data_IF_599747973064
#
_entry.id   IF_599747973064
#
_cell.length_a   1.000
_cell.length_b   1.000
_cell.length_c   1.000
_cell.angle_alpha   90.00
_cell.angle_beta   90.00
_cell.angle_gamma   90.00
#
_symmetry.space_group_name_H-M   'P 1'
#
loop_
_entity.id
_entity.type
_entity.pdbx_description
1 polymer ?
#
# COMPACT_ATOMS: atom_id res chain seq x y z
N UNK A 1 16.16 5.56 -4.90
CA UNK A 1 15.73 5.26 -3.50
C UNK A 1 14.29 4.75 -3.72
N UNK A 2 13.61 3.23 -3.77
CA UNK A 2 12.82 3.97 -3.25
C UNK A 2 10.97 4.52 -2.82
N UNK A 3 10.76 5.27 -3.61
CA UNK A 3 9.52 6.51 -2.60
C UNK A 3 8.72 5.48 -2.16
N UNK A 4 8.19 5.28 -1.00
CA UNK A 4 7.26 4.91 -0.46
C UNK A 4 5.66 4.96 -0.85
N UNK A 5 5.46 6.13 -1.58
CA UNK A 5 4.27 6.74 -1.91
C UNK A 5 4.49 6.25 -3.49
N UNK A 6 5.54 5.86 -4.40
CA UNK A 6 5.61 4.59 -5.50
C UNK A 6 4.99 3.46 -5.63
N UNK A 7 5.44 2.92 -4.18
CA UNK A 7 5.64 1.07 -3.92
C UNK A 7 3.87 1.38 -3.60
N UNK A 8 3.00 2.21 -2.66
CA UNK A 8 1.63 2.11 -2.19
C UNK A 8 1.05 2.49 -3.52
N UNK A 9 1.14 3.04 -4.50
CA UNK A 9 0.81 3.59 -5.80
C UNK A 9 0.15 5.16 -5.23
N UNK A 10 0.29 5.71 -4.49
CA UNK A 10 -0.47 6.80 -3.88
C UNK A 10 0.55 8.12 -4.68
N UNK A 11 0.35 9.49 -4.22
CA UNK A 11 0.71 10.89 -4.41
C UNK A 11 1.21 11.16 -3.20
N UNK A 12 2.45 11.58 -3.10
CA UNK A 12 3.22 12.36 -1.71
C UNK A 12 2.38 13.00 -0.91
N UNK A 13 1.08 13.96 -1.73
CA UNK A 13 0.24 14.50 -1.02
C UNK A 13 -1.10 13.70 -0.53
N UNK A 14 -1.02 12.99 -0.42
CA UNK A 14 -2.16 11.45 0.13
C UNK A 14 -2.07 11.68 1.71
N UNK A 15 -3.74 11.41 1.56
CA UNK A 15 -3.89 11.84 3.56
C UNK A 15 -3.52 10.79 4.10
N UNK A 16 -2.91 10.81 5.33
CA UNK A 16 -2.98 9.57 6.12
C UNK A 16 -3.84 8.01 6.08
N UNK A 17 -5.12 8.47 5.61
CA UNK A 17 -6.50 8.06 5.40
C UNK A 17 -6.13 6.82 4.20
N UNK A 18 -5.43 7.46 3.13
CA UNK A 18 -5.26 7.30 1.93
C UNK A 18 -4.22 6.36 2.12
N UNK A 19 -3.33 6.35 2.33
CA UNK A 19 -2.13 5.96 3.05
C UNK A 19 -2.46 4.52 3.41
N UNK A 20 -3.47 4.48 4.48
CA UNK A 20 -3.73 3.08 5.31
C UNK A 20 -4.66 2.41 4.92
N UNK A 21 -5.05 2.92 3.41
CA UNK A 21 -6.36 2.55 2.66
C UNK A 21 -5.72 1.46 1.63
N UNK A 22 -4.48 2.33 1.00
CA UNK A 22 -3.74 1.97 0.02
C UNK A 22 -3.06 0.77 0.73
N UNK A 23 -2.43 0.71 1.74
CA UNK A 23 -1.75 -0.57 2.88
C UNK A 23 -2.47 -1.82 2.68
N UNK A 24 -3.58 -1.30 3.00
CA UNK A 24 -4.61 -2.54 3.39
C UNK A 24 -4.63 -3.48 2.33
N UNK A 25 -5.08 -2.60 1.11
CA UNK A 25 -5.25 -3.43 -0.50
C UNK A 25 -4.46 -4.01 -0.68
N UNK A 26 -3.03 -3.82 -0.63
CA UNK A 26 -1.79 -4.46 -1.22
C UNK A 26 -1.63 -5.33 0.05
N UNK A 27 -1.85 -5.43 1.10
CA UNK A 27 -1.48 -6.58 2.20
C UNK A 27 -2.46 -7.83 2.14
N UNK A 28 -3.43 -7.22 1.77
CA UNK A 28 -4.83 -8.31 0.99
C UNK A 28 -4.53 -8.69 0.03
N UNK A 29 -4.01 -8.17 -1.14
CA UNK A 29 -3.54 -8.52 -2.58
C UNK A 29 -2.12 -9.57 -2.24
N UNK A 30 -1.46 -9.49 -1.66
CA UNK A 30 0.18 -10.17 -1.59
C UNK A 30 0.23 -10.79 -0.10
N UNK A 31 -1.00 -11.10 0.12
CA UNK A 31 -0.82 -12.05 2.23
C UNK A 31 -0.33 -13.00 1.64
N UNK A 32 0.75 -13.22 2.38
CA UNK A 32 1.32 -14.66 2.10
C UNK A 32 0.33 -15.85 2.44
N UNK A 33 -0.57 -15.46 3.45
CA UNK A 33 -1.92 -16.88 3.89
C UNK A 33 -2.89 -16.76 2.37
N UNK A 34 -3.00 -15.57 1.56
CA UNK A 34 -3.45 -16.14 0.23
C UNK A 34 -3.14 -17.08 -0.54
N UNK A 35 -1.70 -17.65 -0.52
CA UNK A 35 -0.92 -18.70 -1.33
C UNK A 35 -0.77 -19.62 -0.34
N UNK A 36 -1.28 -20.41 0.36
CA UNK A 36 -1.47 -21.38 1.41
C UNK A 36 -1.96 -22.43 0.72
#
# INVERSE_FOLDING_TARGET
>A
MKNPYEVLGIKETASDAEIKRAYRELVKKYHPDQYR
#
